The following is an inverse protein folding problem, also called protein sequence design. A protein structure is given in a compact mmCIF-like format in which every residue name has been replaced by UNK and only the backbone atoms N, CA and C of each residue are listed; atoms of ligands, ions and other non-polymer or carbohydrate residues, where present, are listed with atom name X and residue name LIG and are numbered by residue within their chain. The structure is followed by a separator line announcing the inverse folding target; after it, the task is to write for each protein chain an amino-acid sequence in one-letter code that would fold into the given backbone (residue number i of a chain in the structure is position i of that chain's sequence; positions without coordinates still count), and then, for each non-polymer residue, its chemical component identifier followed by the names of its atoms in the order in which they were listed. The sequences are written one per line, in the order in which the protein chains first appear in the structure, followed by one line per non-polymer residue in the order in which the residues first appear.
data_IF_570661459868
#
_entry.id   IF_570661459868
#
_cell.length_a   1.000
_cell.length_b   1.000
_cell.length_c   1.000
_cell.angle_alpha   90.00
_cell.angle_beta   90.00
_cell.angle_gamma   90.00
#
_symmetry.space_group_name_H-M   'P 1'
#
loop_
_entity.id
_entity.type
_entity.pdbx_description
1 polymer ?
#
# COMPACT_ATOMS: atom_id res chain seq x y z
N UNK A 1 -14.11 -15.94 -27.78
CA UNK A 1 -12.50 -15.38 -28.00
C UNK A 1 -12.28 -13.74 -27.53
N UNK A 2 -11.79 -13.49 -26.08
CA UNK A 2 -11.88 -12.46 -25.28
C UNK A 2 -10.44 -12.58 -25.29
N UNK A 3 -9.84 -11.24 -26.20
CA UNK A 3 -8.17 -11.40 -25.92
C UNK A 3 -8.28 -10.33 -24.65
N UNK A 4 -7.65 -11.04 -23.53
CA UNK A 4 -7.01 -10.20 -22.49
C UNK A 4 -5.49 -9.99 -23.06
N UNK A 5 -5.13 -9.44 -23.44
CA UNK A 5 -3.98 -8.39 -23.35
C UNK A 5 -3.63 -8.00 -21.76
N UNK A 6 -2.84 -8.57 -21.28
CA UNK A 6 -2.20 -8.16 -20.08
C UNK A 6 -1.49 -6.82 -20.61
N UNK A 7 -1.40 -5.67 -20.48
CA UNK A 7 -0.83 -4.28 -20.61
C UNK A 7 0.34 -4.65 -19.45
N UNK A 8 1.35 -5.08 -20.03
CA UNK A 8 2.40 -4.55 -19.17
C UNK A 8 2.29 -3.71 -18.34
N UNK A 9 3.12 -3.33 -17.10
CA UNK A 9 3.29 -2.07 -16.69
C UNK A 9 4.20 -1.19 -17.59
N UNK A 10 3.94 -0.39 -17.77
CA UNK A 10 4.42 1.11 -18.82
C UNK A 10 5.61 1.44 -18.18
N UNK A 11 6.59 0.85 -18.77
CA UNK A 11 7.85 1.23 -17.83
C UNK A 11 8.34 2.31 -17.65
N UNK A 12 8.53 2.34 -16.31
CA UNK A 12 8.86 4.20 -15.81
C UNK A 12 10.10 4.65 -16.76
N UNK A 13 9.49 6.07 -17.19
CA UNK A 13 10.36 6.83 -18.00
C UNK A 13 11.81 6.87 -17.33
N UNK A 14 12.82 5.85 -18.47
CA UNK A 14 13.96 6.12 -18.30
C UNK A 14 15.01 7.23 -17.77
N UNK A 15 15.49 7.51 -16.76
CA UNK A 15 15.88 8.61 -16.11
C UNK A 15 17.02 9.59 -17.26
N UNK A 16 17.44 8.46 -17.91
CA UNK A 16 18.79 8.62 -18.95
C UNK A 16 18.24 9.50 -20.04
N UNK A 17 16.96 9.91 -20.23
CA UNK A 17 16.31 10.96 -21.63
C UNK A 17 17.17 12.33 -21.30
N UNK A 18 18.11 12.28 -22.31
CA UNK A 18 19.07 13.13 -23.17
C UNK A 18 18.54 14.31 -22.71
N UNK A 19 19.13 15.76 -21.76
CA UNK A 19 18.81 16.72 -22.37
C UNK A 19 19.09 17.48 -23.21
N UNK A 20 18.32 16.97 -24.15
CA UNK A 20 17.78 17.53 -25.88
C UNK A 20 17.88 19.16 -25.85
N UNK A 21 18.71 19.11 -26.25
CA UNK A 21 18.99 20.99 -25.96
C UNK A 21 17.77 22.15 -26.34
N UNK A 22 16.83 21.49 -27.38
CA UNK A 22 15.26 21.51 -27.56
C UNK A 22 14.64 21.93 -26.47
N UNK A 23 14.25 20.85 -25.61
CA UNK A 23 13.87 21.06 -24.19
C UNK A 23 14.39 21.63 -23.13
N UNK A 24 15.93 21.70 -22.78
CA UNK A 24 16.17 23.12 -22.30
C UNK A 24 15.63 24.46 -22.81
N UNK A 25 15.73 24.83 -23.76
CA UNK A 25 15.51 26.40 -24.39
C UNK A 25 14.03 26.49 -24.37
N UNK A 26 12.96 25.33 -24.30
CA UNK A 26 11.64 25.63 -24.84
C UNK A 26 11.32 25.58 -23.09
N UNK A 27 11.96 24.98 -22.07
CA UNK A 27 11.64 24.96 -20.58
C UNK A 27 10.58 26.39 -19.90
N UNK A 28 10.91 27.68 -20.42
CA UNK A 28 10.17 28.25 -19.66
C UNK A 28 8.69 28.47 -20.01
N UNK A 29 8.41 28.16 -21.31
CA UNK A 29 7.19 27.24 -21.50
C UNK A 29 6.18 26.44 -21.26
N UNK A 30 7.09 25.56 -20.61
CA UNK A 30 6.22 24.55 -20.41
C UNK A 30 5.91 24.87 -18.99
N UNK A 31 4.29 24.26 -18.72
CA UNK A 31 3.43 24.19 -17.90
C UNK A 31 4.17 23.62 -16.34
N UNK A 32 5.23 22.43 -16.51
CA UNK A 32 6.14 22.05 -15.53
C UNK A 32 6.74 23.26 -14.62
N UNK A 33 7.49 23.81 -15.42
CA UNK A 33 8.42 25.14 -14.83
C UNK A 33 7.27 25.75 -13.51
N UNK A 34 5.86 26.25 -14.47
CA UNK A 34 5.03 27.28 -13.19
C UNK A 34 4.45 26.51 -12.42
N UNK A 35 4.22 25.21 -12.67
CA UNK A 35 3.67 23.95 -11.55
C UNK A 35 5.13 24.06 -10.18
N UNK A 36 6.48 23.89 -10.67
CA UNK A 36 6.75 24.01 -9.83
C UNK A 36 7.44 25.33 -9.01
N UNK A 37 7.44 26.12 -9.51
CA UNK A 37 7.56 27.58 -8.88
C UNK A 37 6.77 27.67 -8.27
N UNK A 38 4.83 27.69 -8.50
CA UNK A 38 3.77 27.45 -8.00
C UNK A 38 4.13 26.59 -6.46
N UNK A 39 4.71 25.53 -6.71
CA UNK A 39 4.46 24.39 -5.81
C UNK A 39 5.32 25.02 -4.58
N UNK A 40 6.80 25.61 -5.16
CA UNK A 40 8.26 26.23 -4.00
C UNK A 40 7.22 26.95 -3.32
N UNK A 41 6.34 28.12 -3.99
CA UNK A 41 5.48 29.03 -3.50
C UNK A 41 4.34 28.88 -2.08
N UNK A 42 4.04 27.78 -2.61
CA UNK A 42 2.92 27.42 -1.77
C UNK A 42 3.76 26.28 0.02
N UNK A 43 4.69 25.67 -1.00
CA UNK A 43 5.69 25.05 0.22
C UNK A 43 6.45 25.84 1.32
N UNK A 44 6.94 27.11 1.07
CA UNK A 44 7.24 28.21 1.60
C UNK A 44 6.41 28.76 2.96
N UNK A 45 4.71 28.32 2.41
CA UNK A 45 3.77 29.06 3.32
C UNK A 45 3.31 28.41 4.42
N UNK A 46 3.32 26.33 3.22
CA UNK A 46 2.90 25.68 4.63
C UNK A 46 3.92 25.03 5.68
N UNK A 47 5.53 25.01 5.30
CA UNK A 47 6.43 24.36 5.87
C UNK A 47 6.20 26.07 7.09
N UNK A 48 6.46 27.05 6.34
CA UNK A 48 6.19 27.93 7.36
C UNK A 48 5.50 28.43 8.23
N UNK A 49 4.11 27.91 8.06
CA UNK A 49 3.05 27.62 9.15
C UNK A 49 3.82 26.78 9.96
N UNK A 50 3.88 25.69 9.69
CA UNK A 50 4.38 24.42 10.73
C UNK A 50 5.77 24.55 11.19
N UNK A 51 6.65 25.46 10.99
CA UNK A 51 7.64 25.61 11.84
C UNK A 51 7.69 26.42 12.89
N UNK A 52 6.80 27.75 12.69
CA UNK A 52 6.18 28.75 13.09
C UNK A 52 5.23 28.39 14.15
N UNK A 53 4.60 27.52 14.06
CA UNK A 53 3.20 26.32 14.98
C UNK A 53 4.10 25.34 16.16
N UNK A 54 5.41 24.97 15.30
CA UNK A 54 5.75 24.14 16.38
C UNK A 54 6.54 24.70 17.14
N UNK A 55 7.61 25.66 16.76
CA UNK A 55 8.12 26.40 17.99
C UNK A 55 7.42 27.22 19.17
N UNK A 56 5.99 28.23 18.36
CA UNK A 56 4.97 28.33 19.70
C UNK A 56 4.88 27.14 20.52
N UNK A 57 4.30 26.47 20.09
CA UNK A 57 3.19 25.38 20.74
C UNK A 57 4.60 24.90 21.79
N UNK A 58 6.09 24.38 21.21
CA UNK A 58 7.04 23.61 21.92
C UNK A 58 7.60 25.01 23.26
N UNK A 59 7.82 26.18 22.58
CA UNK A 59 8.07 27.10 23.96
C UNK A 59 6.91 27.21 24.87
N UNK A 60 5.35 27.04 24.51
CA UNK A 60 4.85 26.98 25.34
C UNK A 60 4.69 25.80 26.79
N UNK A 61 4.39 24.77 25.53
CA UNK A 61 4.92 23.63 26.59
C UNK A 61 6.26 23.05 27.21
N UNK A 62 7.12 23.57 26.70
CA UNK A 62 8.21 23.96 27.32
C UNK A 62 8.54 24.55 28.56
N UNK A 63 7.57 25.79 28.60
CA UNK A 63 7.27 26.37 29.83
C UNK A 63 6.16 25.90 30.86
N UNK A 64 5.33 25.05 30.54
CA UNK A 64 4.68 24.54 31.49
C UNK A 64 4.95 22.81 31.83
N UNK A 65 6.21 22.41 31.70
CA UNK A 65 6.41 21.26 31.58
C UNK A 65 6.64 21.09 33.30
N UNK A 66 6.94 21.61 34.08
CA UNK A 66 6.57 21.89 35.24
C UNK A 66 5.91 21.45 36.05
N UNK A 67 4.79 21.66 35.57
CA UNK A 67 3.14 21.35 36.03
C UNK A 67 2.79 20.32 35.21
N UNK A 68 3.47 19.62 33.73
CA UNK A 68 3.18 18.19 33.64
C UNK A 68 2.49 18.37 32.57
N UNK A 69 1.48 19.29 32.46
CA UNK A 69 0.16 20.07 31.47
C UNK A 69 1.32 20.39 29.95
N UNK A 70 2.19 20.67 30.14
CA UNK A 70 3.54 21.24 28.70
C UNK A 70 3.65 19.51 28.21
N UNK A 71 3.48 18.38 28.80
CA UNK A 71 3.76 17.13 28.04
C UNK A 71 3.11 16.93 26.80
N UNK A 72 1.51 16.84 27.19
CA UNK A 72 0.61 17.00 25.71
C UNK A 72 1.19 18.02 25.00
N UNK A 73 1.17 18.90 25.69
CA UNK A 73 1.52 20.41 24.68
C UNK A 73 2.10 20.60 23.42
N UNK A 74 3.26 19.67 23.95
CA UNK A 74 4.53 19.19 23.31
C UNK A 74 4.03 18.47 22.20
N UNK A 75 3.40 16.70 22.63
CA UNK A 75 3.11 16.10 21.70
C UNK A 75 2.08 16.40 20.59
N UNK A 76 1.01 17.82 20.75
CA UNK A 76 0.66 18.25 20.16
C UNK A 76 1.42 18.77 18.77
N UNK A 77 2.14 19.53 19.29
CA UNK A 77 3.11 20.31 18.06
C UNK A 77 4.02 18.88 17.22
N UNK A 78 4.02 17.78 17.75
CA UNK A 78 4.04 16.48 16.97
C UNK A 78 3.07 15.65 15.92
N UNK A 79 2.04 16.29 16.99
CA UNK A 79 1.12 16.22 15.55
C UNK A 79 0.54 16.92 14.71
N UNK A 80 0.96 18.43 14.94
CA UNK A 80 0.61 19.37 13.93
C UNK A 80 1.65 18.97 12.59
N UNK A 81 2.74 18.78 13.44
CA UNK A 81 3.96 18.25 12.34
C UNK A 81 4.22 17.35 11.28
N UNK A 82 2.85 16.16 12.16
CA UNK A 82 2.48 15.18 11.00
C UNK A 82 1.42 15.78 9.95
N UNK A 83 0.17 16.75 10.18
CA UNK A 83 -0.49 16.73 9.82
C UNK A 83 0.58 18.06 8.61
N UNK A 84 1.41 18.50 8.70
CA UNK A 84 2.25 19.42 7.69
C UNK A 84 3.12 18.57 6.41
N UNK A 85 3.30 17.51 6.95
CA UNK A 85 3.78 16.20 6.43
C UNK A 85 2.63 15.59 5.70
N UNK A 86 1.81 15.29 5.82
CA UNK A 86 0.49 15.06 5.09
C UNK A 86 0.33 16.11 4.27
N UNK A 87 0.30 17.40 4.15
CA UNK A 87 -0.55 18.21 3.65
C UNK A 87 0.74 18.57 2.19
N UNK A 88 2.29 18.29 2.57
CA UNK A 88 3.71 18.31 1.88
C UNK A 88 3.29 17.19 1.24
N UNK A 89 3.05 15.71 1.83
CA UNK A 89 2.99 14.93 0.66
C UNK A 89 2.05 14.78 -0.47
N UNK A 90 0.88 15.43 -0.38
CA UNK A 90 -0.15 15.56 -1.41
C UNK A 90 0.11 16.92 -2.00
N UNK A 91 0.77 17.50 -1.85
CA UNK A 91 1.62 18.64 -2.43
C UNK A 91 2.23 18.20 -3.53
N UNK A 92 3.22 17.48 -3.10
CA UNK A 92 4.03 16.53 -3.79
C UNK A 92 3.31 15.83 -5.12
N UNK A 93 2.37 14.90 -4.84
CA UNK A 93 1.82 14.29 -5.03
C UNK A 93 1.15 14.96 -6.61
N UNK A 94 0.28 15.97 -6.64
CA UNK A 94 -0.24 16.62 -7.07
C UNK A 94 0.49 17.37 -7.76
N UNK A 95 1.90 17.82 -7.60
CA UNK A 95 2.75 18.28 -9.02
C UNK A 95 3.67 17.59 -9.70
N UNK A 96 3.27 15.75 -9.25
CA UNK A 96 4.74 15.00 -10.15
C UNK A 96 3.73 14.34 -10.44
N UNK A 97 2.39 13.91 -10.18
CA UNK A 97 1.52 12.89 -10.35
C UNK A 97 1.78 11.34 -9.86
N UNK A 98 3.41 11.41 -8.83
CA UNK A 98 3.31 10.12 -8.47
C UNK A 98 3.07 9.83 -6.52
N UNK A 99 2.37 8.91 -6.20
CA UNK A 99 2.39 8.77 -5.16
C UNK A 99 3.60 8.68 -4.13
N UNK A 100 2.78 9.19 -3.38
CA UNK A 100 4.14 9.42 -1.83
C UNK A 100 3.48 8.42 -0.86
N UNK A 101 3.61 6.98 -0.40
CA UNK A 101 3.57 6.11 0.38
C UNK A 101 4.19 6.71 1.85
N UNK A 102 3.10 6.95 2.82
CA UNK A 102 3.66 7.15 4.10
C UNK A 102 4.13 6.00 5.41
N UNK A 103 5.10 6.29 6.36
CA UNK A 103 5.29 5.97 7.27
C UNK A 103 4.20 5.38 7.82
N UNK A 104 4.16 4.23 8.76
CA UNK A 104 3.16 3.72 9.54
C UNK A 104 3.34 4.05 11.14
N UNK A 105 2.68 5.10 11.55
CA UNK A 105 2.27 5.39 12.70
C UNK A 105 2.44 4.73 13.62
N UNK A 106 2.56 4.48 14.76
CA UNK A 106 1.61 3.80 15.94
C UNK A 106 0.92 4.17 16.14
N UNK A 107 -0.05 3.27 16.69
CA UNK A 107 -1.55 3.62 17.26
C UNK A 107 -1.21 4.09 18.39
N UNK A 108 -2.26 5.32 18.86
CA UNK A 108 -2.39 5.58 19.98
C UNK A 108 -3.17 5.41 20.83
N UNK A 109 -2.89 4.45 21.69
CA UNK A 109 -3.83 3.63 22.23
C UNK A 109 -3.69 4.06 24.38
N UNK A 110 -4.34 4.87 24.18
CA UNK A 110 -5.00 5.41 25.69
C UNK A 110 -6.13 5.57 26.39
N UNK A 111 -6.18 5.14 27.15
CA UNK A 111 -7.28 5.16 28.21
C UNK A 111 -7.96 6.34 28.67
N UNK A 112 -9.29 7.06 28.58
CA UNK A 112 -9.73 8.39 28.83
C UNK A 112 -10.14 8.54 29.89
N UNK A 113 -10.38 7.23 30.39
CA UNK A 113 -11.32 7.35 31.55
C UNK A 113 -9.82 6.72 32.69
N UNK A 114 -8.09 6.77 32.65
CA UNK A 114 -7.42 6.54 33.59
C UNK A 114 -6.92 7.38 33.95
N UNK A 115 -6.30 7.24 35.24
CA UNK A 115 -5.42 8.03 36.48
C UNK A 115 -4.80 9.35 35.75
N UNK A 116 -4.52 10.79 35.39
CA UNK A 116 -4.33 11.75 35.00
C UNK A 116 -2.72 10.92 34.53
N UNK A 117 -1.84 10.87 35.50
CA UNK A 117 -0.53 10.32 35.69
C UNK A 117 -0.69 8.79 34.73
N UNK A 118 -1.13 8.03 34.67
CA UNK A 118 -1.06 6.73 33.91
C UNK A 118 -1.76 7.10 32.05
N UNK A 119 -2.73 7.93 32.61
CA UNK A 119 -3.19 8.52 30.77
C UNK A 119 -2.04 9.58 30.32
N UNK A 120 -1.39 10.47 31.08
CA UNK A 120 -0.05 11.04 30.23
C UNK A 120 1.24 9.82 30.24
N UNK A 121 1.26 8.91 31.21
CA UNK A 121 2.75 7.93 30.63
C UNK A 121 1.94 7.57 29.23
N UNK A 122 1.07 7.03 29.26
CA UNK A 122 0.14 6.16 27.57
C UNK A 122 0.58 7.01 26.56
N UNK A 123 0.15 8.16 26.94
CA UNK A 123 -0.02 9.19 25.57
C UNK A 123 1.37 9.84 24.99
N UNK A 124 2.55 9.83 26.20
CA UNK A 124 3.45 9.86 26.45
C UNK A 124 4.19 8.65 25.22
N UNK A 125 4.26 7.32 25.76
CA UNK A 125 4.99 6.60 25.29
C UNK A 125 4.27 6.48 23.68
N UNK A 126 3.12 6.82 23.50
CA UNK A 126 2.49 6.82 22.29
C UNK A 126 3.20 7.41 21.17
N UNK A 127 3.38 8.85 21.75
CA UNK A 127 3.94 10.03 20.70
C UNK A 127 4.89 10.21 20.89
N UNK A 128 5.77 10.35 22.17
CA UNK A 128 7.36 10.39 21.96
C UNK A 128 8.17 9.09 21.25
N UNK A 129 7.45 7.96 21.52
CA UNK A 129 8.48 6.64 21.08
C UNK A 129 8.45 6.29 19.81
N UNK A 130 7.37 6.90 19.33
CA UNK A 130 7.80 6.76 17.52
C UNK A 130 8.29 7.27 16.99
N UNK A 131 9.05 6.81 16.73
CA UNK A 131 10.86 6.98 15.44
C UNK A 131 9.81 8.24 14.20
N UNK A 132 8.61 7.42 13.53
CA UNK A 132 8.17 7.67 12.28
C UNK A 132 7.55 9.41 12.91
N UNK A 133 7.47 9.46 13.76
CA UNK A 133 6.73 10.88 13.97
C UNK A 133 8.08 11.94 14.31
N UNK A 134 8.85 11.54 14.70
CA UNK A 134 9.65 12.69 14.99
C UNK A 134 10.45 12.79 13.43
N UNK A 135 10.26 12.14 12.74
CA UNK A 135 10.44 12.07 11.28
C UNK A 135 10.23 13.48 9.98
N UNK A 136 8.54 13.44 10.79
CA UNK A 136 7.99 14.57 10.34
C UNK A 136 8.06 15.68 10.80
N UNK A 137 8.87 15.92 12.33
CA UNK A 137 9.26 16.62 13.24
C UNK A 137 10.44 17.70 12.46
N UNK A 138 11.24 16.42 12.32
CA UNK A 138 12.87 17.13 11.48
C UNK A 138 12.45 17.23 9.98
N UNK A 139 11.55 16.93 9.27
CA UNK A 139 11.17 17.56 8.03
C UNK A 139 10.94 18.86 7.92
N UNK A 140 9.68 19.36 8.89
CA UNK A 140 9.58 20.34 9.23
C UNK A 140 10.61 21.34 9.80
N UNK A 141 11.27 21.28 10.61
CA UNK A 141 12.91 21.86 10.72
C UNK A 141 13.68 22.08 9.66
N UNK A 142 14.27 20.84 8.83
CA UNK A 142 15.11 21.33 7.88
C UNK A 142 14.28 22.11 6.65
N UNK A 143 12.84 21.62 6.29
CA UNK A 143 12.05 21.92 5.43
C UNK A 143 11.91 23.66 5.24
N UNK A 144 11.80 23.92 6.42
CA UNK A 144 11.76 25.17 6.58
C UNK A 144 12.64 26.20 5.58
N UNK A 145 13.82 25.96 6.56
CA UNK A 145 14.91 26.67 6.23
C UNK A 145 15.45 26.68 4.69
N UNK A 146 15.16 25.21 3.85
CA UNK A 146 15.36 25.01 2.67
C UNK A 146 14.36 25.38 1.86
N UNK A 147 13.23 25.29 2.22
CA UNK A 147 12.07 26.53 1.18
C UNK A 147 12.45 28.09 1.37
N UNK A 148 13.12 28.35 2.06
CA UNK A 148 13.14 29.99 1.85
C UNK A 148 14.53 30.44 0.77
N UNK A 149 15.12 28.97 1.16
CA UNK A 149 16.61 29.29 0.03
C UNK A 149 15.80 28.99 -1.17
N UNK A 150 15.03 27.88 -1.00
CA UNK A 150 14.30 27.91 -2.75
C UNK A 150 13.79 29.00 -3.04
N UNK A 151 12.81 29.54 -2.24
CA UNK A 151 12.11 30.10 -2.20
C UNK A 151 13.32 31.72 -3.13
N UNK A 152 14.07 32.00 -2.39
CA UNK A 152 15.32 33.02 -2.57
C UNK A 152 15.94 32.82 -3.75
N UNK A 153 16.44 32.08 -3.86
CA UNK A 153 17.14 31.80 -5.45
C UNK A 153 16.39 32.02 -6.29
N UNK A 154 15.01 31.03 -6.31
CA UNK A 154 14.04 31.19 -7.12
C UNK A 154 13.76 32.63 -8.05
N UNK A 155 13.12 33.48 -6.70
CA UNK A 155 12.96 34.46 -6.98
C UNK A 155 14.04 35.91 -7.44
N UNK A 156 15.22 35.15 -7.21
CA UNK A 156 16.14 36.22 -7.38
C UNK A 156 16.29 36.35 -9.01
N UNK A 157 16.29 34.63 -9.43
CA UNK A 157 16.88 34.67 -10.66
C UNK A 157 15.79 34.84 -11.54
N UNK A 158 14.47 34.79 -11.45
CA UNK A 158 13.71 35.42 -12.12
C UNK A 158 13.52 37.31 -12.22
N UNK A 159 14.07 37.83 -10.87
CA UNK A 159 14.11 39.25 -11.02
C UNK A 159 15.22 39.41 -12.04
N UNK A 160 16.20 38.95 -11.77
CA UNK A 160 17.45 39.19 -12.87
C UNK A 160 16.51 38.96 -14.44
N UNK A 161 16.07 37.80 -14.67
CA UNK A 161 15.37 37.70 -16.23
C UNK A 161 14.67 38.47 -16.21
N UNK A 162 13.62 38.90 -15.69
CA UNK A 162 12.67 40.44 -15.77
C UNK A 162 13.39 41.61 -15.66
N UNK A 163 14.64 41.74 -14.79
CA UNK A 163 15.48 43.16 -15.28
C UNK A 163 16.05 43.14 -16.30
N UNK A 164 16.67 41.82 -16.83
CA UNK A 164 17.59 41.91 -18.32
C UNK A 164 16.55 41.94 -19.18
N UNK A 165 15.57 41.98 -19.22
CA UNK A 165 14.41 41.66 -20.40
C UNK A 165 13.50 43.48 -20.36
N UNK A 166 13.82 43.76 -19.81
CA UNK A 166 12.71 44.93 -19.23
C UNK A 166 14.65 46.19 -19.78
N UNK A 167 15.57 46.09 -19.54
CA UNK A 167 16.50 47.07 -19.74
C UNK A 167 17.48 46.98 -21.20
N UNK A 168 16.75 45.57 -21.91
CA UNK A 168 17.03 45.25 -22.87
C UNK A 168 15.89 46.26 -24.07
N UNK A 169 14.63 46.02 -23.50
CA UNK A 169 13.17 46.82 -23.87
C UNK A 169 13.66 47.92 -24.30
N UNK A 170 13.91 48.76 -22.92
CA UNK A 170 14.29 50.28 -22.66
C UNK A 170 15.19 50.60 -23.52
N UNK A 171 16.51 50.24 -23.93
CA UNK A 171 17.57 50.05 -24.62
C UNK A 171 17.40 50.48 -26.31
N UNK A 172 16.27 49.55 -26.35
CA UNK A 172 16.03 49.08 -28.14
C UNK A 172 15.03 50.03 -28.41
N UNK A 173 14.37 50.89 -27.88
CA UNK A 173 13.23 51.58 -27.63
C UNK A 173 14.32 53.13 -27.50
N UNK A 174 14.51 53.41 -27.04
CA UNK A 174 15.64 54.79 -26.73
C UNK A 174 16.21 54.71 -27.98
N UNK A 175 16.80 53.95 -28.25
CA UNK A 175 17.55 54.16 -29.96
C UNK A 175 16.58 54.00 -31.02
N UNK A 176 15.39 53.38 -30.82
CA UNK A 176 14.26 53.26 -31.87
C UNK A 176 13.40 55.00 -31.80
N UNK A 177 13.88 55.30 -31.26
CA UNK A 177 12.78 56.71 -31.00
C UNK A 177 14.20 58.30 -31.00
N UNK A 178 15.51 57.68 -30.64
CA UNK A 178 16.27 58.87 -30.81
C UNK A 178 15.95 59.55 -29.11
N UNK A 179 15.82 58.74 -28.10
CA UNK A 179 15.51 59.56 -26.53
C UNK A 179 16.95 59.80 -26.02
N UNK A 180 18.01 58.94 -26.60
CA UNK A 180 19.08 59.44 -26.05
C UNK A 180 19.98 60.24 -27.05
N UNK A 181 19.43 61.41 -27.39
CA UNK A 181 20.00 62.33 -28.00
C UNK A 181 21.06 63.09 -26.93
N UNK A 182 22.48 62.76 -27.41
CA UNK A 182 23.69 63.61 -26.41
C UNK A 182 24.46 63.11 -25.52
N UNK A 183 23.73 60.96 -25.32
CA UNK A 183 24.24 60.65 -24.58
C UNK A 183 25.21 59.08 -25.40
N UNK A 184 26.17 58.45 -25.72
CA UNK A 184 26.63 57.34 -26.50
C UNK A 184 26.26 56.09 -25.98
N UNK A 185 24.65 55.59 -25.89
CA UNK A 185 25.07 54.52 -25.36
C UNK A 185 25.05 53.34 -26.68
N UNK A 186 26.58 52.68 -26.31
CA UNK A 186 26.89 51.70 -26.94
C UNK A 186 26.14 50.59 -27.79
N UNK A 187 26.04 50.75 -28.98
CA UNK A 187 25.05 49.59 -29.98
C UNK A 187 25.12 48.29 -29.24
N UNK A 188 26.07 47.89 -28.99
CA UNK A 188 26.65 47.04 -28.23
C UNK A 188 26.16 46.26 -26.71
N UNK A 189 25.17 47.55 -25.90
CA UNK A 189 24.31 47.44 -24.98
C UNK A 189 23.58 46.34 -24.81
N UNK A 190 22.10 46.99 -25.69
CA UNK A 190 20.70 46.04 -25.75
C UNK A 190 21.45 44.65 -26.10
N UNK A 191 22.76 44.19 -27.36
CA UNK A 191 23.02 42.89 -27.63
C UNK A 191 23.00 42.11 -26.62
N UNK A 192 24.11 42.76 -25.74
CA UNK A 192 25.36 42.19 -24.46
C UNK A 192 23.42 41.64 -23.79
N UNK A 193 22.52 42.18 -22.74
CA UNK A 193 21.21 42.60 -21.94
C UNK A 193 20.31 41.56 -22.81
N UNK A 194 20.24 41.65 -23.82
CA UNK A 194 19.32 40.63 -25.03
C UNK A 194 19.97 39.01 -24.73
N UNK A 195 21.05 38.49 -25.01
CA UNK A 195 22.21 37.33 -25.32
C UNK A 195 21.84 36.96 -23.69
N UNK A 196 22.29 37.84 -22.66
CA UNK A 196 21.78 37.29 -21.19
C UNK A 196 20.51 37.25 -20.95
N UNK A 197 19.79 37.97 -21.31
CA UNK A 197 18.28 37.25 -21.51
C UNK A 197 17.80 36.12 -21.63
N UNK A 198 18.12 35.90 -23.11
CA UNK A 198 18.20 34.51 -23.69
C UNK A 198 18.42 33.13 -23.13
N UNK A 199 20.06 33.55 -22.31
CA UNK A 199 20.44 32.60 -21.86
C UNK A 199 20.29 31.99 -20.77
N UNK A 200 19.75 33.27 -20.12
CA UNK A 200 19.28 33.23 -18.35
C UNK A 200 17.92 32.63 -17.84
N UNK A 201 16.72 33.00 -19.49
CA UNK A 201 15.68 32.33 -18.83
C UNK A 201 15.59 31.34 -19.09
N UNK A 202 15.77 30.25 -19.89
CA UNK A 202 16.06 28.54 -19.73
C UNK A 202 16.86 27.88 -18.42
N UNK A 203 18.07 28.83 -18.25
CA UNK A 203 18.94 28.38 -16.78
C UNK A 203 17.62 28.35 -15.77
N UNK A 204 17.45 29.87 -15.68
CA UNK A 204 16.31 30.05 -14.51
C UNK A 204 14.84 28.82 -14.19
N UNK A 205 14.31 28.21 -15.64
CA UNK A 205 13.37 27.61 -15.98
C UNK A 205 13.96 26.38 -15.32
N UNK A 206 15.14 26.03 -15.90
CA UNK A 206 16.07 24.77 -15.49
C UNK A 206 16.15 24.19 -14.19
N UNK A 207 16.75 25.42 -13.32
CA UNK A 207 16.76 25.47 -11.57
C UNK A 207 15.58 25.69 -10.99
N UNK A 208 14.61 26.14 -11.44
CA UNK A 208 13.38 26.20 -10.59
C UNK A 208 12.96 24.23 -10.68
N UNK A 209 12.64 23.69 -11.71
CA UNK A 209 12.59 22.65 -11.46
C UNK A 209 14.25 21.51 -11.01
N UNK A 210 15.33 21.93 -10.82
CA UNK A 210 15.94 21.55 -9.67
C UNK A 210 15.85 21.63 -8.51
N UNK A 211 15.66 22.98 -8.11
CA UNK A 211 15.14 23.08 -6.84
C UNK A 211 14.39 22.19 -6.25
N UNK A 212 12.75 22.00 -6.76
CA UNK A 212 11.68 21.15 -6.78
C UNK A 212 12.25 19.63 -6.50
N UNK A 213 13.26 18.89 -7.11
CA UNK A 213 13.48 18.05 -7.07
C UNK A 213 14.12 17.51 -6.24
N UNK A 214 14.97 18.28 -5.43
CA UNK A 214 15.50 18.48 -4.10
C UNK A 214 15.02 18.61 -3.18
N UNK A 215 13.92 18.93 -2.90
CA UNK A 215 13.24 19.29 -2.45
C UNK A 215 11.88 18.01 -1.93
N UNK A 216 11.70 17.41 -2.85
CA UNK A 216 10.72 16.12 -3.42
C UNK A 216 12.20 14.66 -2.64
N UNK A 217 13.44 14.88 -3.03
CA UNK A 217 14.28 13.49 -3.23
C UNK A 217 14.33 14.23 -1.28
N UNK A 218 14.20 14.80 -0.59
CA UNK A 218 14.50 15.19 0.90
C UNK A 218 13.33 14.55 1.67
N UNK A 219 12.11 14.95 0.95
CA UNK A 219 10.35 14.85 1.43
C UNK A 219 10.64 13.27 1.31
N UNK A 220 11.16 12.56 0.14
CA UNK A 220 10.55 11.19 0.22
C UNK A 220 11.75 10.36 0.87
N UNK A 221 12.72 10.83 1.02
CA UNK A 221 13.78 10.09 2.49
C UNK A 221 13.05 10.23 4.32
N UNK A 222 12.41 11.35 3.92
CA UNK A 222 11.90 11.64 5.59
C UNK A 222 10.65 11.37 5.91
N UNK A 223 10.07 11.54 4.61
CA UNK A 223 8.05 11.34 4.70
C UNK A 223 7.87 9.93 4.35
N UNK A 224 8.47 9.38 3.84
CA UNK A 224 7.87 7.96 3.40
C UNK A 224 8.60 7.06 3.37
N UNK A 225 8.36 5.68 3.53
CA UNK A 225 8.87 4.61 3.59
C UNK A 225 9.73 4.11 2.15
N UNK A 226 10.92 3.78 2.86
CA UNK A 226 11.51 2.78 1.81
C UNK A 226 11.17 1.76 0.95
N UNK A 227 11.08 2.06 -0.15
CA UNK A 227 10.17 1.01 -0.69
C UNK A 227 10.38 -0.55 -0.56
N UNK A 228 11.78 -0.53 -0.19
CA UNK A 228 12.39 -1.86 -0.16
C UNK A 228 11.70 -2.17 1.20
N UNK A 229 11.34 -1.66 2.33
CA UNK A 229 10.64 -1.71 4.05
C UNK A 229 9.59 -1.93 3.87
N UNK A 230 8.76 -1.30 3.02
CA UNK A 230 7.30 -2.08 2.17
C UNK A 230 7.47 -3.09 1.87
N UNK A 231 7.95 -3.48 0.91
CA UNK A 231 8.22 -4.64 0.48
C UNK A 231 8.55 -6.08 1.23
N UNK A 232 9.34 -5.75 2.45
CA UNK A 232 9.69 -6.84 3.82
C UNK A 232 8.38 -6.66 4.15
N UNK A 233 7.90 -5.85 4.36
CA UNK A 233 6.62 -6.18 5.80
C UNK A 233 5.79 -6.96 4.96
N UNK A 234 5.40 -6.68 3.49
CA UNK A 234 4.10 -7.08 3.15
C UNK A 234 4.69 -8.79 2.52
N UNK A 235 6.02 -9.00 2.66
CA UNK A 235 6.99 -10.73 2.71
C UNK A 235 6.25 -11.24 3.91
N UNK A 236 6.69 -10.35 5.07
CA UNK A 236 6.26 -10.87 6.31
C UNK A 236 5.27 -10.75 6.58
N UNK A 237 4.00 -10.08 6.25
CA UNK A 237 2.65 -10.54 6.36
C UNK A 237 2.43 -11.63 5.38
N UNK A 238 2.52 -11.89 4.50
CA UNK A 238 2.17 -13.31 3.61
C UNK A 238 2.97 -14.51 3.96
N UNK A 239 3.91 -14.26 4.64
CA UNK A 239 4.78 -15.32 5.53
C UNK A 239 3.71 -16.10 6.50
N UNK A 240 3.54 -14.79 7.27
CA UNK A 240 2.38 -14.79 8.81
C UNK A 240 1.32 -15.76 8.09
N UNK A 241 0.78 -15.21 7.15
CA UNK A 241 -0.96 -15.46 6.69
C UNK A 241 -0.54 -17.09 5.53
N UNK A 242 0.48 -17.46 5.15
CA UNK A 242 1.09 -18.57 5.01
C UNK A 242 1.18 -19.71 5.51
N UNK A 243 1.48 -19.52 6.94
CA UNK A 243 2.08 -20.00 7.98
C UNK A 243 0.70 -20.45 8.72
N UNK A 244 0.00 -19.48 8.90
CA UNK A 244 -1.28 -19.75 9.68
C UNK A 244 -1.79 -20.37 9.16
N UNK A 245 -2.52 -20.41 7.36
CA UNK A 245 -2.94 -21.58 6.66
C UNK A 245 -2.43 -22.77 6.41
N UNK A 246 -1.01 -22.70 6.93
CA UNK A 246 -0.54 -24.39 6.91
C UNK A 246 -1.20 -25.31 8.26
N UNK A 247 -1.25 -24.32 9.32
CA UNK A 247 -1.43 -24.51 10.73
C UNK A 247 -2.86 -24.80 10.95
N UNK A 248 -3.81 -23.99 10.40
CA UNK A 248 -4.95 -24.91 10.34
C UNK A 248 -5.12 -25.95 9.44
N UNK A 249 -4.25 -26.60 8.37
CA UNK A 249 -4.59 -27.44 7.62
C UNK A 249 -3.87 -28.70 8.14
N UNK A 250 -3.32 -28.19 8.92
CA UNK A 250 -2.30 -29.11 10.11
C UNK A 250 -3.28 -29.96 10.99
N UNK A 251 -4.13 -29.01 11.51
CA UNK A 251 -4.65 -29.00 12.04
C UNK A 251 -6.06 -29.35 11.67
N UNK A 252 -6.70 -29.57 10.76
CA UNK A 252 -7.59 -30.43 10.33
C UNK A 252 -7.45 -31.37 9.93
N UNK A 253 -6.26 -31.94 9.22
CA UNK A 253 -6.00 -33.41 8.87
C UNK A 253 -5.42 -34.16 10.22
N UNK A 254 -5.07 -33.43 11.59
CA UNK A 254 -5.03 -34.26 12.70
C UNK A 254 -6.44 -34.54 13.32
N UNK A 255 -7.63 -33.80 13.18
CA UNK A 255 -8.85 -33.71 13.37
C UNK A 255 -9.12 -35.25 12.46
N UNK A 256 -9.52 -35.03 11.18
CA UNK A 256 -9.64 -36.06 10.31
C UNK A 256 -8.88 -37.61 10.59
N UNK A 257 -7.92 -37.61 11.19
CA UNK A 257 -6.55 -38.62 11.22
C UNK A 257 -7.35 -38.96 12.84
N UNK A 258 -7.55 -38.57 13.89
CA UNK A 258 -8.37 -39.01 15.44
C UNK A 258 -9.31 -39.76 15.09
N UNK A 259 -10.81 -38.79 14.11
CA UNK A 259 -12.19 -39.22 13.79
C UNK A 259 -11.92 -40.22 12.53
N UNK A 260 -11.24 -40.41 12.35
CA UNK A 260 -11.06 -41.85 11.51
C UNK A 260 -10.73 -43.03 12.21
N UNK A 261 -9.64 -42.52 13.32
CA UNK A 261 -8.91 -44.01 14.51
C UNK A 261 -10.42 -44.15 15.23
N UNK A 262 -10.61 -43.87 15.67
CA UNK A 262 -11.63 -43.48 16.86
C UNK A 262 -13.02 -44.25 16.10
N UNK A 263 -13.66 -44.04 14.84
CA UNK A 263 -14.32 -44.31 14.44
C UNK A 263 -14.28 -46.06 13.71
N UNK A 264 -12.83 -46.03 13.37
CA UNK A 264 -12.79 -47.49 12.71
C UNK A 264 -12.41 -48.48 13.60
N UNK A 265 -12.16 -48.12 15.14
CA UNK A 265 -11.73 -48.69 16.20
C UNK A 265 -13.42 -49.06 17.10
N UNK A 266 -14.36 -48.34 16.85
CA UNK A 266 -15.06 -48.66 17.45
C UNK A 266 -15.96 -49.35 16.60
N UNK A 267 -16.20 -49.54 15.16
CA UNK A 267 -16.33 -50.42 14.31
C UNK A 267 -15.60 -52.17 14.36
N UNK A 268 -14.68 -51.77 14.17
CA UNK A 268 -13.81 -53.11 14.97
C UNK A 268 -14.34 -54.00 16.19
N UNK A 269 -14.14 -53.21 16.73
CA UNK A 269 -14.96 -53.87 18.39
C UNK A 269 -16.73 -54.38 18.39
N UNK A 270 -17.25 -53.42 17.44
CA UNK A 270 -18.23 -53.72 17.16
C UNK A 270 -18.74 -55.35 16.06
N UNK A 271 -17.62 -55.33 15.49
CA UNK A 271 -17.79 -56.62 14.64
C UNK A 271 -17.18 -57.61 15.32
N UNK A 272 -16.34 -57.40 16.03
CA UNK A 272 -15.45 -58.53 16.81
C UNK A 272 -16.80 -59.10 17.87
N UNK A 273 -17.71 -57.94 18.50
CA UNK A 273 -18.69 -58.40 19.19
C UNK A 273 -19.80 -59.51 18.42
N UNK A 274 -19.74 -59.24 17.12
CA UNK A 274 -21.42 -59.87 16.87
C UNK A 274 -20.60 -61.17 15.92
N UNK A 275 -19.36 -61.15 15.42
CA UNK A 275 -19.08 -62.30 15.13
C UNK A 275 -18.76 -63.45 16.80
N UNK A 276 -18.38 -62.89 17.60
CA UNK A 276 -18.17 -63.79 18.89
C UNK A 276 -19.67 -64.12 19.12
N UNK A 277 -20.96 -63.71 19.19
CA UNK A 277 -22.46 -63.48 19.44
C UNK A 277 -22.99 -64.84 18.43
N UNK A 278 -22.06 -64.85 17.07
CA UNK A 278 -22.62 -65.54 16.18
C UNK A 278 -22.06 -66.98 16.48
N UNK A 279 -20.48 -66.83 16.89
CA UNK A 279 -19.86 -68.14 17.16
C UNK A 279 -20.73 -69.12 18.38
N UNK A 280 -21.51 -68.22 19.34
CA UNK A 280 -21.91 -68.87 20.63
C UNK A 280 -23.18 -69.56 20.51
N UNK A 281 -23.70 -69.26 18.89
CA UNK A 281 -25.41 -69.14 18.93
C UNK A 281 -24.74 -70.30 17.47
N UNK A 282 -23.64 -71.01 17.28
CA UNK A 282 -23.55 -71.76 15.81
C UNK A 282 -23.95 -73.40 15.69
N UNK A 283 -24.27 -73.72 17.84
CA UNK A 283 -24.72 -74.85 17.47
C UNK A 283 -25.91 -75.33 18.36
N UNK A 284 -26.58 -73.99 18.71
CA UNK A 284 -27.79 -73.67 19.25
C UNK A 284 -28.96 -73.36 18.57
N UNK A 285 -28.60 -72.23 17.60
CA UNK A 285 -29.21 -71.40 16.59
C UNK A 285 -29.09 -71.37 15.07
N UNK A 286 -28.37 -72.41 14.36
CA UNK A 286 -27.72 -72.12 13.11
C UNK A 286 -27.98 -71.18 12.45
N UNK A 287 -29.26 -70.30 12.20
CA UNK A 287 -30.54 -69.79 11.05
C UNK A 287 -29.96 -68.43 11.80
N UNK A 288 -30.05 -68.30 13.12
CA UNK A 288 -29.36 -66.49 13.77
C UNK A 288 -27.79 -66.92 13.79
N UNK A 289 -27.24 -67.63 13.97
CA UNK A 289 -25.52 -67.43 13.57
C UNK A 289 -25.31 -66.77 12.11
N UNK A 290 -26.44 -67.85 11.01
CA UNK A 290 -26.13 -67.20 9.62
C UNK A 290 -25.87 -65.80 9.63
N UNK A 291 -27.11 -65.15 10.03
CA UNK A 291 -28.03 -64.01 10.12
C UNK A 291 -26.77 -62.75 10.40
N UNK A 292 -26.29 -63.24 11.92
CA UNK A 292 -25.25 -62.37 12.23
C UNK A 292 -23.66 -62.35 11.52
N UNK A 293 -23.70 -63.05 11.64
CA UNK A 293 -22.79 -63.34 10.03
C UNK A 293 -22.52 -62.37 8.65
N UNK A 294 -23.95 -62.43 8.14
CA UNK A 294 -24.30 -61.81 7.20
C UNK A 294 -24.35 -60.41 7.38
N UNK A 295 -24.67 -60.02 8.04
CA UNK A 295 -25.16 -58.53 9.04
C UNK A 295 -23.67 -57.99 9.01
N UNK A 296 -22.74 -58.35 9.97
CA UNK A 296 -21.66 -58.86 10.11
C UNK A 296 -20.38 -58.36 8.79
N UNK A 297 -20.93 -59.18 7.82
CA UNK A 297 -20.29 -58.53 6.64
C UNK A 297 -20.55 -57.59 5.62
N UNK A 298 -21.97 -57.56 6.20
CA UNK A 298 -22.42 -56.27 5.31
C UNK A 298 -22.17 -55.02 6.05
N UNK A 299 -21.88 -54.90 6.96
CA UNK A 299 -21.40 -53.78 8.11
C UNK A 299 -19.80 -53.46 7.75
N UNK A 300 -19.22 -54.55 7.45
CA UNK A 300 -17.89 -54.54 7.10
C UNK A 300 -17.28 -53.91 5.84
N UNK A 301 -18.41 -53.73 4.55
CA UNK A 301 -18.12 -53.58 3.49
C UNK A 301 -18.45 -52.38 3.94
N UNK A 302 -19.46 -51.52 4.24
CA UNK A 302 -19.87 -50.40 4.75
C UNK A 302 -18.74 -49.56 4.92
N UNK A 303 -18.18 -50.18 5.87
CA UNK A 303 -17.20 -49.45 6.77
C UNK A 303 -15.93 -49.48 5.71
N UNK A 304 -15.42 -50.70 4.86
CA UNK A 304 -14.66 -50.32 4.06
C UNK A 304 -14.89 -49.21 2.95
N UNK A 305 -16.42 -48.97 2.29
CA UNK A 305 -17.02 -47.93 1.32
C UNK A 305 -16.66 -46.46 1.84
N UNK A 306 -16.82 -46.28 2.68
CA UNK A 306 -16.55 -44.90 3.94
C UNK A 306 -15.41 -44.80 4.19
N UNK A 307 -14.13 -45.48 4.22
CA UNK A 307 -12.70 -45.34 4.01
C UNK A 307 -12.09 -45.18 3.13
N UNK A 308 -12.75 -45.97 2.16
CA UNK A 308 -12.20 -45.40 0.89
C UNK A 308 -12.42 -43.98 0.43
N UNK A 309 -13.88 -43.71 0.73
CA UNK A 309 -14.05 -42.23 0.19
C UNK A 309 -13.75 -41.68 1.07
N UNK A 310 -13.04 -41.66 2.41
CA UNK A 310 -12.79 -40.70 3.05
C UNK A 310 -11.00 -40.44 2.65
N UNK A 311 -10.28 -41.45 2.36
CA UNK A 311 -9.08 -41.47 1.89
C UNK A 311 -9.18 -40.84 0.26
N UNK A 312 -9.96 -41.02 -0.32
CA UNK A 312 -10.24 -40.43 -1.74
C UNK A 312 -10.19 -38.95 -2.02
N UNK A 313 -10.25 -38.06 -0.51
CA UNK A 313 -10.24 -36.58 -0.44
C UNK A 313 -11.80 -36.63 -0.20
N UNK A 314 -11.92 -35.31 0.32
CA UNK A 314 -13.54 -34.95 0.26
C UNK A 314 -13.99 -34.16 -0.84
N UNK A 315 -13.49 -34.63 -2.26
CA UNK A 315 -14.50 -33.95 -3.89
C UNK A 315 -14.86 -35.28 -3.92
N UNK A 316 -16.20 -35.62 -4.01
CA UNK A 316 -17.02 -36.75 -4.98
C UNK A 316 -16.11 -37.53 -6.01
N UNK A 317 -15.85 -38.86 -6.29
CA UNK A 317 -14.95 -38.91 -7.23
C UNK A 317 -15.60 -38.91 -8.61
N UNK A 318 -17.26 -38.19 -8.89
CA UNK A 318 -17.88 -37.91 -9.89
C UNK A 318 -17.70 -36.33 -10.35
N UNK A 319 -17.14 -35.74 -9.08
CA UNK A 319 -16.96 -34.28 -9.18
C UNK A 319 -15.07 -34.39 -10.15
N UNK A 320 -14.41 -35.16 -9.72
CA UNK A 320 -12.86 -35.53 -10.36
C UNK A 320 -12.91 -36.26 -11.58
N UNK A 321 -14.07 -36.94 -12.44
CA UNK A 321 -13.86 -37.65 -13.49
C UNK A 321 -15.06 -37.21 -14.11
N UNK A 322 -15.85 -36.34 -13.66
CA UNK A 322 -16.96 -36.02 -14.56
C UNK A 322 -17.18 -34.34 -14.55
N UNK A 323 -16.76 -33.88 -13.33
CA UNK A 323 -16.64 -32.10 -13.59
C UNK A 323 -17.58 -31.89 -12.52
N UNK A 324 -18.07 -30.72 -12.48
CA UNK A 324 -19.30 -30.07 -11.30
C UNK A 324 -20.65 -30.40 -11.96
N UNK A 325 -20.82 -30.11 -12.88
CA UNK A 325 -22.10 -30.03 -13.60
C UNK A 325 -23.21 -31.81 -13.19
N UNK A 326 -22.03 -32.69 -13.64
CA UNK A 326 -22.58 -34.43 -13.09
C UNK A 326 -22.55 -34.46 -12.14
N UNK A 327 -21.53 -33.73 -11.27
CA UNK A 327 -21.13 -34.32 -9.37
C UNK A 327 -23.22 -33.65 -8.71
N UNK A 328 -23.42 -32.05 -9.26
CA UNK A 328 -24.69 -32.17 -8.92
C UNK A 328 -25.63 -32.16 -9.46
N UNK A 329 -25.61 -33.05 -10.72
CA UNK A 329 -26.84 -33.76 -11.17
C UNK A 329 -26.87 -35.09 -10.63
N UNK A 330 -26.01 -35.57 -9.95
CA UNK A 330 -25.58 -36.66 -9.26
C UNK A 330 -26.39 -37.27 -7.91
N UNK A 331 -26.09 -36.01 -6.86
CA UNK A 331 -26.42 -35.28 -6.10
C UNK A 331 -27.80 -35.28 -5.84
N UNK A 332 -28.60 -34.62 -7.16
CA UNK A 332 -29.67 -34.00 -7.27
C UNK A 332 -31.06 -34.99 -7.43
N UNK A 333 -30.27 -35.96 -8.46
CA UNK A 333 -30.69 -37.29 -8.07
C UNK A 333 -30.98 -38.42 -6.89
N UNK A 334 -30.22 -38.48 -6.23
CA UNK A 334 -30.10 -38.87 -5.23
C UNK A 334 -31.35 -38.35 -3.87
N UNK A 335 -31.93 -37.23 -3.77
CA UNK A 335 -32.59 -36.42 -3.41
C UNK A 335 -33.99 -36.78 -3.45
N UNK A 336 -35.12 -37.05 -2.64
CA UNK A 336 -36.88 -37.10 -2.74
C UNK A 336 -36.99 -36.04 -3.17
N UNK A 337 -36.27 -34.30 -3.25
CA UNK A 337 -37.20 -33.52 -3.65
C UNK A 337 -36.93 -33.22 -4.94
N UNK A 338 -37.78 -32.43 -5.88
CA UNK A 338 -37.84 -32.00 -7.41
C UNK A 338 -36.55 -31.30 -7.29
N UNK A 339 -35.67 -31.62 -7.92
CA UNK A 339 -34.37 -30.31 -8.08
C UNK A 339 -34.18 -30.37 -9.75
N UNK A 340 -34.21 -29.01 -9.78
CA UNK A 340 -34.32 -28.50 -11.35
C UNK A 340 -32.82 -27.85 -11.13
N UNK A 341 -31.94 -27.87 -12.19
CA UNK A 341 -30.82 -27.86 -12.33
C UNK A 341 -30.24 -26.97 -13.63
N UNK A 342 -30.38 -26.03 -13.61
CA UNK A 342 -29.95 -24.98 -14.90
C UNK A 342 -28.54 -25.05 -14.95
N UNK A 343 -27.72 -25.30 -15.83
CA UNK A 343 -26.53 -25.34 -16.42
C UNK A 343 -25.85 -24.75 -17.62
N UNK A 344 -26.87 -24.30 -18.74
CA UNK A 344 -27.12 -23.51 -19.28
C UNK A 344 -26.03 -22.83 -19.72
N UNK A 345 -25.51 -21.97 -18.55
CA UNK A 345 -24.44 -20.48 -18.59
C UNK A 345 -22.93 -21.22 -18.15
N UNK A 346 -23.03 -22.66 -17.61
CA UNK A 346 -21.89 -23.17 -17.17
C UNK A 346 -20.81 -24.05 -18.70
N UNK A 347 -21.94 -24.86 -18.88
CA UNK A 347 -21.72 -25.49 -20.44
C UNK A 347 -20.88 -26.75 -19.38
N UNK A 348 -20.28 -27.66 -20.45
CA UNK A 348 -19.71 -28.38 -20.40
C UNK A 348 -18.10 -28.26 -20.00
N UNK A 349 -17.70 -26.97 -19.70
CA UNK A 349 -16.27 -26.41 -19.40
C UNK A 349 -16.23 -26.86 -18.08
N UNK A 350 -14.44 -27.75 -18.26
CA UNK A 350 -14.17 -27.91 -17.17
C UNK A 350 -13.09 -27.10 -16.61
N UNK A 351 -13.61 -26.57 -15.21
CA UNK A 351 -12.82 -25.58 -14.29
C UNK A 351 -11.38 -26.31 -13.33
N UNK A 352 -10.67 -25.44 -13.06
CA UNK A 352 -9.36 -25.31 -12.21
C UNK A 352 -9.72 -26.34 -10.92
N UNK A 353 -8.94 -27.20 -10.74
CA UNK A 353 -9.73 -28.38 -9.59
C UNK A 353 -9.83 -27.09 -8.19
N UNK A 354 -9.26 -26.38 -7.92
CA UNK A 354 -9.54 -25.37 -6.61
C UNK A 354 -10.75 -24.41 -6.85
N UNK A 355 -11.29 -24.49 -8.00
CA UNK A 355 -12.67 -23.45 -8.51
C UNK A 355 -13.51 -24.46 -8.47
N UNK A 356 -13.55 -25.82 -8.65
CA UNK A 356 -14.51 -27.16 -8.87
C UNK A 356 -14.54 -27.35 -7.51
N UNK A 357 -13.80 -27.48 -6.42
CA UNK A 357 -13.65 -27.84 -4.94
C UNK A 357 -14.51 -26.39 -4.31
N UNK A 358 -14.28 -25.34 -4.26
CA UNK A 358 -15.26 -23.91 -3.96
C UNK A 358 -15.99 -23.88 -4.01
N UNK A 359 -16.94 -24.52 -5.37
CA UNK A 359 -18.27 -24.28 -5.53
C UNK A 359 -19.34 -25.89 -5.02
#
# INVERSE_FOLDING_TARGET
MMNVSGGAPEAAPNPAQTLSLRSFLFSPFDLATWRAALAILIGLGLLGIGFNGLFIIWSIGGSLLVVLVGIPIIGFGIELARWVARAERWRMEVVDGRPMVPHRYRPLEFQLSAPYGEWLRQYAEGQFLDFARWRDVVYVLIGFPLAVVEFAVMVTLWAIVVGLGSATAVLLLGLATGGFEGEAVPLVAPVITGVAFLVLVPVAAFLTRGLMTVQRAIAQLLLCVDPTDALRQDVERLRESRSAAVELEASELRRIERDLHDGAQQRLVMLAMDLGRAEEKIDTDPDAAKKLVADAREQSRLALDELRDLVRGTAPSILIDRGLVAAVASIASKRQIQTFIDSVRIGEARYSPAVERAG
#
